data_IF_644435282558
#
_entry.id   IF_644435282558
#
_cell.length_a   1.000
_cell.length_b   1.000
_cell.length_c   1.000
_cell.angle_alpha   90.00
_cell.angle_beta   90.00
_cell.angle_gamma   90.00
#
_symmetry.space_group_name_H-M   'P 1'
#
loop_
_entity.id
_entity.type
_entity.pdbx_description
1 polymer ?
#
# COMPACT_ATOMS: atom_id res chain seq x y z
N UNK A 1 0.84 -16.63 -9.38
CA UNK A 1 2.02 -16.11 -7.79
C UNK A 1 2.40 -14.70 -7.69
N UNK A 2 3.03 -14.36 -9.01
CA UNK A 2 3.16 -13.09 -8.59
C UNK A 2 2.38 -11.56 -8.06
N UNK A 3 1.37 -11.67 -8.21
CA UNK A 3 0.87 -10.24 -7.17
C UNK A 3 0.76 -10.91 -6.27
N UNK A 4 0.70 -11.89 -5.74
CA UNK A 4 0.34 -12.76 -4.14
C UNK A 4 2.15 -12.46 -3.96
N UNK A 5 3.27 -12.61 -4.52
CA UNK A 5 4.67 -12.01 -4.36
C UNK A 5 4.85 -10.55 -4.17
N UNK A 6 3.49 -9.75 -4.72
CA UNK A 6 3.88 -8.88 -4.67
C UNK A 6 3.40 -8.37 -3.46
N UNK A 7 2.14 -8.46 -2.81
CA UNK A 7 1.25 -8.24 -1.81
C UNK A 7 2.16 -8.43 -0.70
N UNK A 8 2.12 -9.89 -0.29
CA UNK A 8 3.73 -10.06 0.90
C UNK A 8 4.67 -9.02 0.93
N UNK A 9 5.53 -8.80 -0.36
CA UNK A 9 6.73 -8.27 0.22
C UNK A 9 6.51 -6.93 0.18
N UNK A 10 5.44 -5.97 -0.54
CA UNK A 10 5.42 -4.72 -0.44
C UNK A 10 4.31 -4.21 0.78
N UNK A 11 3.36 -5.25 1.29
CA UNK A 11 2.89 -5.09 3.06
C UNK A 11 4.13 -5.42 3.56
N UNK A 12 5.23 -6.53 3.57
CA UNK A 12 5.87 -6.39 4.76
C UNK A 12 7.05 -5.00 4.48
N UNK A 13 7.02 -4.78 3.73
CA UNK A 13 8.02 -3.29 3.03
C UNK A 13 7.45 -2.09 3.63
N UNK A 14 6.48 -2.48 3.83
CA UNK A 14 5.45 -1.07 3.85
C UNK A 14 5.65 -1.02 5.67
N UNK A 15 5.27 -2.34 6.47
CA UNK A 15 5.48 -2.37 7.67
C UNK A 15 6.40 -1.73 8.35
N UNK A 16 7.88 -2.80 7.50
CA UNK A 16 9.34 -2.22 8.55
C UNK A 16 9.75 -0.35 8.09
N UNK A 17 9.08 0.27 6.68
CA UNK A 17 9.19 1.47 6.67
C UNK A 17 8.53 1.82 7.72
N UNK A 18 7.25 2.15 7.87
CA UNK A 18 6.37 2.61 9.10
C UNK A 18 6.84 2.06 10.55
N UNK A 19 7.21 1.39 10.89
CA UNK A 19 7.76 0.91 12.24
C UNK A 19 9.39 1.10 12.04
N UNK A 20 10.42 1.78 10.95
CA UNK A 20 11.27 2.36 11.23
C UNK A 20 11.23 3.88 11.24
N UNK A 21 10.33 4.88 10.76
CA UNK A 21 10.17 5.53 11.60
C UNK A 21 9.51 5.98 12.77
N UNK A 22 8.30 4.97 12.75
CA UNK A 22 8.48 4.91 14.30
C UNK A 22 9.25 4.79 15.15
N UNK A 23 10.09 4.23 15.36
CA UNK A 23 10.95 4.03 16.01
C UNK A 23 12.11 4.96 16.31
N UNK A 24 12.41 5.63 15.09
CA UNK A 24 13.36 6.96 14.42
C UNK A 24 13.12 8.08 14.93
N UNK A 25 11.54 8.36 15.28
CA UNK A 25 11.25 9.50 15.72
C UNK A 25 10.53 9.17 17.23
N UNK A 26 10.40 7.95 17.36
CA UNK A 26 10.08 7.94 18.72
C UNK A 26 8.74 7.80 19.05
N UNK A 27 7.79 8.00 17.70
CA UNK A 27 6.17 7.72 17.83
C UNK A 27 5.61 6.47 17.74
N UNK A 28 4.81 6.43 18.89
CA UNK A 28 3.86 5.12 19.67
C UNK A 28 3.02 4.18 18.91
N UNK A 29 3.39 4.77 17.47
CA UNK A 29 2.01 4.51 16.10
C UNK A 29 2.32 3.08 16.06
N UNK A 30 1.87 1.91 15.95
CA UNK A 30 1.81 0.35 15.22
C UNK A 30 1.89 0.53 14.19
N UNK A 31 2.36 -0.19 13.02
CA UNK A 31 2.15 -0.12 11.78
C UNK A 31 1.53 -1.40 11.29
N UNK A 32 0.16 -1.27 10.49
CA UNK A 32 -1.20 -1.86 10.57
C UNK A 32 -2.08 -1.94 11.51
N UNK A 33 -3.43 -2.80 11.36
CA UNK A 33 -3.74 -3.38 12.29
C UNK A 33 -4.26 -4.75 13.06
N UNK A 34 -3.35 -5.45 12.03
CA UNK A 34 -3.19 -6.71 12.50
C UNK A 34 -2.11 -7.45 13.46
N UNK A 35 -1.78 -8.49 13.76
CA UNK A 35 -0.48 -9.00 14.58
C UNK A 35 0.98 -9.27 14.13
N UNK A 36 0.93 -9.61 12.92
CA UNK A 36 1.87 -9.46 12.10
C UNK A 36 2.37 -8.72 11.14
N UNK A 37 4.07 -8.73 10.43
CA UNK A 37 4.18 -7.44 10.07
C UNK A 37 3.93 -7.16 8.54
N UNK A 38 2.61 -7.48 8.60
CA UNK A 38 1.62 -6.75 7.24
C UNK A 38 1.22 -5.61 7.40
N UNK A 39 1.08 -4.25 6.62
CA UNK A 39 0.09 -3.59 6.07
C UNK A 39 -0.07 -3.31 4.93
N UNK A 40 -1.18 -3.97 4.73
CA UNK A 40 -2.37 -4.15 3.64
C UNK A 40 -1.84 -3.88 2.31
N UNK A 41 -2.32 -2.05 3.09
CA UNK A 41 -2.54 -0.80 2.27
C UNK A 41 -1.33 -0.76 0.89
N UNK A 42 -0.40 -0.93 1.49
CA UNK A 42 1.05 -0.89 0.68
C UNK A 42 1.25 -2.39 -0.42
N UNK A 43 0.48 -2.96 -0.03
CA UNK A 43 0.53 -4.28 -0.85
C UNK A 43 -0.12 -4.20 -2.09
N UNK A 44 -1.88 -3.55 -1.32
CA UNK A 44 -2.71 -3.35 -2.56
C UNK A 44 -2.14 -2.39 -3.41
N UNK A 45 -1.90 -1.05 -3.09
CA UNK A 45 -1.22 -0.20 -3.66
C UNK A 45 -0.44 -0.04 -4.61
N UNK A 46 0.76 -1.18 -4.33
CA UNK A 46 1.91 -1.28 -5.20
C UNK A 46 1.11 -2.55 -6.24
N UNK A 47 0.62 -3.13 -5.95
CA UNK A 47 -0.43 -3.94 -7.17
C UNK A 47 -1.03 -2.95 -8.05
N UNK A 48 -1.96 -1.67 -7.39
CA UNK A 48 -2.90 -0.54 -8.26
C UNK A 48 -1.80 -0.39 -9.36
N UNK A 49 -0.51 0.43 -8.08
CA UNK A 49 0.46 1.11 -9.18
C UNK A 49 0.87 0.18 -10.21
N UNK A 50 1.48 -0.90 -10.47
CA UNK A 50 2.08 -2.10 -11.25
C UNK A 50 0.76 -2.17 -12.41
N UNK A 51 -0.25 -2.53 -11.69
CA UNK A 51 -1.12 -2.98 -13.00
C UNK A 51 -1.49 -1.72 -14.13
N UNK A 52 -2.06 -1.05 -13.38
CA UNK A 52 -2.31 0.46 -13.94
C UNK A 52 -1.40 1.13 -14.75
N UNK A 53 0.06 1.35 -14.27
CA UNK A 53 1.16 1.82 -14.90
C UNK A 53 1.44 1.06 -15.86
N UNK A 54 1.59 -0.65 -15.98
CA UNK A 54 1.53 -1.41 -17.13
C UNK A 54 0.75 -1.21 -18.46
N UNK A 55 -0.60 -1.16 -18.10
CA UNK A 55 -1.50 -1.09 -19.01
C UNK A 55 -1.70 0.55 -19.82
N UNK A 56 -1.71 1.31 -18.69
CA UNK A 56 -1.55 2.44 -19.39
C UNK A 56 -0.63 2.83 -20.38
N UNK A 57 0.52 2.69 -20.08
CA UNK A 57 1.68 3.16 -21.04
C UNK A 57 2.06 1.91 -22.15
N UNK A 58 1.17 0.56 -21.75
CA UNK A 58 0.82 -0.35 -23.58
C UNK A 58 -0.03 0.62 -24.12
N UNK A 59 -1.30 1.30 -23.77
CA UNK A 59 -2.49 1.61 -24.48
C UNK A 59 -2.52 3.45 -25.00
N UNK A 60 -1.84 3.77 -24.02
CA UNK A 60 -2.02 5.41 -24.83
C UNK A 60 -1.25 6.02 -25.55
N UNK A 61 -0.03 5.46 -25.91
CA UNK A 61 0.85 5.73 -27.33
C UNK A 61 1.24 6.94 -27.46
N UNK A 62 1.23 7.72 -25.93
CA UNK A 62 1.49 9.06 -26.17
C UNK A 62 3.22 9.26 -26.01
N UNK A 63 3.67 10.61 -26.08
CA UNK A 63 4.63 10.73 -25.19
C UNK A 63 4.95 10.53 -24.17
N UNK A 64 6.13 10.09 -23.55
CA UNK A 64 6.46 9.19 -22.27
C UNK A 64 6.24 10.16 -21.07
N UNK A 65 6.58 11.61 -21.40
CA UNK A 65 6.24 12.66 -19.99
C UNK A 65 4.73 12.99 -19.88
N UNK A 66 3.52 13.05 -20.90
CA UNK A 66 2.60 12.87 -20.85
C UNK A 66 1.43 11.78 -20.81
N UNK A 67 2.23 10.27 -20.71
CA UNK A 67 1.78 9.28 -20.05
C UNK A 67 2.13 9.51 -18.95
N UNK A 68 3.13 9.67 -18.20
CA UNK A 68 3.62 9.32 -16.72
C UNK A 68 2.52 10.88 -16.15
N UNK A 69 2.17 11.81 -16.33
CA UNK A 69 1.72 12.84 -15.85
C UNK A 69 0.22 11.91 -16.18
N UNK A 70 -0.65 11.50 -16.76
CA UNK A 70 -1.67 10.99 -16.82
C UNK A 70 -2.07 9.62 -15.82
N UNK A 71 -0.69 8.72 -15.56
CA UNK A 71 -0.54 7.81 -14.66
C UNK A 71 -0.22 8.41 -13.29
N UNK A 72 0.18 9.76 -13.18
CA UNK A 72 0.41 10.37 -11.74
C UNK A 72 -1.50 10.29 -11.48
N UNK A 73 -2.17 11.42 -12.09
CA UNK A 73 -3.40 11.16 -11.87
C UNK A 73 -4.30 10.16 -11.27
N UNK A 74 -4.15 9.21 -12.56
CA UNK A 74 -5.39 7.98 -12.48
C UNK A 74 -4.94 7.08 -11.31
N UNK A 75 -3.58 7.30 -10.86
CA UNK A 75 -2.99 6.29 -10.12
C UNK A 75 -3.21 6.92 -8.83
N UNK A 76 -2.72 8.17 -8.69
CA UNK A 76 -2.93 8.87 -7.36
C UNK A 76 -5.07 8.50 -6.99
N UNK A 77 -5.48 9.15 -7.76
CA UNK A 77 -6.93 8.80 -7.65
C UNK A 77 -7.37 7.03 -6.70
N UNK A 78 -6.57 6.43 -7.66
CA UNK A 78 -6.87 5.15 -7.15
C UNK A 78 -6.12 4.75 -5.78
N UNK A 79 -4.75 5.63 -5.16
CA UNK A 79 -4.60 5.18 -4.18
C UNK A 79 -5.15 5.75 -2.98
N UNK A 80 -6.04 6.99 -3.05
CA UNK A 80 -6.50 7.81 -2.54
C UNK A 80 -8.19 6.92 -1.98
N UNK A 81 -8.49 6.23 -3.03
CA UNK A 81 -9.65 6.03 -2.61
C UNK A 81 -9.41 4.15 -1.79
N UNK A 82 -8.67 3.74 -2.43
CA UNK A 82 -7.90 2.49 -1.48
C UNK A 82 -7.98 3.42 -0.29
N UNK A 83 -7.27 4.25 0.07
CA UNK A 83 -6.69 4.89 1.41
C UNK A 83 -8.32 5.20 1.92
N UNK A 84 -9.36 5.97 1.54
CA UNK A 84 -10.38 5.81 2.01
C UNK A 84 -11.02 4.89 2.05
N UNK A 85 -11.41 3.92 1.28
CA UNK A 85 -11.86 2.75 2.21
C UNK A 85 -11.34 1.90 2.66
N UNK A 86 -9.98 1.81 2.80
CA UNK A 86 -9.15 0.87 4.21
C UNK A 86 -9.14 1.58 5.58
N UNK A 87 -9.49 3.39 5.79
CA UNK A 87 -9.78 4.16 6.18
C UNK A 87 -11.51 3.52 7.15
N UNK A 88 -12.18 3.80 6.20
CA UNK A 88 -13.61 3.13 6.53
C UNK A 88 -14.03 1.99 7.06
N UNK A 89 -12.92 1.08 6.36
CA UNK A 89 -13.14 -0.41 6.82
C UNK A 89 -12.38 -0.29 8.09
N UNK A 90 -11.28 0.08 8.08
CA UNK A 90 -11.04 0.29 9.48
C UNK A 90 -11.61 0.19 11.29
N UNK A 91 -12.24 1.54 10.80
CA UNK A 91 -13.44 2.17 11.68
C UNK A 91 -14.19 1.01 12.14
N UNK A 92 -14.81 0.79 10.59
CA UNK A 92 -16.35 0.25 10.90
C UNK A 92 -15.95 -1.22 11.62
N UNK A 93 -14.98 -1.80 11.98
CA UNK A 93 -14.73 -3.34 11.92
C UNK A 93 -13.76 -2.72 13.43
N UNK A 94 -12.74 -2.07 13.78
CA UNK A 94 -11.98 -1.89 14.52
C UNK A 94 -12.41 -0.67 15.69
N UNK A 95 -13.30 0.13 15.05
CA UNK A 95 -13.93 1.37 15.94
C UNK A 95 -12.60 2.55 16.40
N UNK A 96 -11.47 2.37 15.90
CA UNK A 96 -10.30 3.10 15.46
C UNK A 96 -10.13 3.83 14.66
N UNK A 97 -8.97 4.81 14.06
CA UNK A 97 -8.24 5.52 13.06
C UNK A 97 -7.36 5.37 13.15
N UNK A 98 -6.49 4.43 12.32
CA UNK A 98 -5.31 3.68 11.69
C UNK A 98 -4.41 5.06 11.07
N UNK A 99 -4.49 6.30 10.84
CA UNK A 99 -4.65 7.16 10.24
C UNK A 99 -5.17 8.77 10.32
N UNK A 100 -5.12 9.34 10.87
CA UNK A 100 -6.00 10.67 11.23
C UNK A 100 -5.95 11.92 10.24
N UNK A 101 -5.74 12.49 9.08
CA UNK A 101 -5.97 13.49 8.43
C UNK A 101 -6.76 14.67 8.75
N UNK A 102 -7.24 15.01 9.80
CA UNK A 102 -8.43 15.88 10.02
C UNK A 102 -7.65 17.21 10.52
N UNK A 103 -6.35 16.94 10.53
CA UNK A 103 -5.81 18.47 10.69
C UNK A 103 -4.81 18.98 9.29
N UNK A 104 -5.19 18.51 8.33
CA UNK A 104 -4.63 18.22 7.23
C UNK A 104 -5.65 18.91 6.09
N UNK A 105 -5.00 20.14 5.46
CA UNK A 105 -5.95 21.27 3.94
C UNK A 105 -6.47 19.43 3.17
N UNK A 106 -7.96 20.28 3.05
CA UNK A 106 -8.32 19.96 2.20
C UNK A 106 -9.09 18.15 2.78
N UNK A 107 -9.09 17.83 4.06
CA UNK A 107 -9.34 16.39 4.20
C UNK A 107 -10.87 16.21 3.95
N UNK A 108 -11.02 14.52 3.77
CA UNK A 108 -12.71 14.14 4.02
C UNK A 108 -12.65 13.39 5.12
N UNK A 109 -13.01 13.94 5.84
CA UNK A 109 -13.15 12.97 7.74
C UNK A 109 -11.36 12.52 7.61
N UNK A 110 -11.17 11.80 9.03
CA UNK A 110 -9.92 11.07 9.33
C UNK A 110 -9.04 10.67 8.17
N UNK A 111 -10.06 10.15 7.00
CA UNK A 111 -9.43 9.20 6.16
C UNK A 111 -8.44 9.84 4.84
N UNK A 112 -8.87 10.88 4.72
CA UNK A 112 -8.03 10.79 3.40
C UNK A 112 -7.52 12.71 3.16
N UNK A 113 -6.87 12.79 2.79
CA UNK A 113 -6.15 14.66 2.39
C UNK A 113 -5.69 14.70 1.14
N UNK A 114 -5.48 16.14 0.65
CA UNK A 114 -5.14 16.20 -0.89
C UNK A 114 -3.75 16.16 -0.67
N UNK A 115 -3.13 16.70 0.27
CA UNK A 115 -1.59 16.70 1.01
C UNK A 115 -1.40 15.29 0.05
N UNK A 116 -1.47 13.87 0.97
CA UNK A 116 -1.72 12.76 1.32
C UNK A 116 -2.05 12.09 0.08
N UNK A 117 -2.69 12.58 -0.57
CA UNK A 117 -3.14 11.78 -2.22
C UNK A 117 -2.11 12.44 -2.62
N UNK A 118 -1.28 13.41 -2.98
CA UNK A 118 -0.38 14.04 -3.75
C UNK A 118 1.40 13.20 -3.34
N UNK A 119 0.71 13.10 -2.11
CA UNK A 119 2.25 12.08 -2.10
C UNK A 119 2.15 11.02 -2.17
N UNK A 120 1.16 10.51 -2.17
CA UNK A 120 0.93 8.91 -2.76
C UNK A 120 1.01 8.85 -4.72
N UNK A 121 0.27 10.14 -5.18
CA UNK A 121 1.06 10.55 -6.74
C UNK A 121 2.66 10.18 -6.95
N UNK A 122 3.11 10.88 -5.94
CA UNK A 122 4.85 11.29 -6.60
C UNK A 122 5.52 9.77 -5.93
N UNK A 123 4.99 9.42 -5.23
CA UNK A 123 5.27 8.07 -4.09
C UNK A 123 5.15 7.12 -5.24
N UNK A 124 4.05 6.74 -6.18
CA UNK A 124 4.23 5.89 -7.32
C UNK A 124 4.95 6.34 -8.38
N UNK A 125 5.18 7.37 -8.68
CA UNK A 125 5.85 7.48 -9.69
C UNK A 125 7.36 7.08 -9.52
N UNK A 126 7.88 7.48 -8.33
CA UNK A 126 8.65 6.68 -7.40
C UNK A 126 9.04 5.54 -7.51
N UNK A 127 7.99 4.85 -7.34
CA UNK A 127 7.71 3.33 -7.11
C UNK A 127 7.89 2.80 -8.63
N UNK A 128 7.06 3.24 -9.70
CA UNK A 128 6.93 2.98 -10.91
C UNK A 128 9.16 2.65 -11.56
N UNK A 129 9.39 3.90 -11.38
CA UNK A 129 11.14 4.26 -11.76
C UNK A 129 11.96 3.48 -10.92
N UNK A 130 11.54 3.42 -10.27
CA UNK A 130 13.27 3.33 -9.11
C UNK A 130 12.66 1.98 -8.62
N UNK A 131 11.57 1.46 -7.84
CA UNK A 131 11.51 0.30 -6.99
C UNK A 131 11.13 -1.21 -8.06
N UNK A 132 9.61 -0.55 -8.61
CA UNK A 132 9.32 -1.80 -9.69
C UNK A 132 9.99 -2.89 -10.71
N UNK A 133 10.91 -2.10 -10.89
CA UNK A 133 12.00 -2.58 -12.22
C UNK A 133 12.84 -3.25 -11.25
N UNK A 134 13.28 -3.47 -10.60
CA UNK A 134 14.09 -3.82 -9.28
C UNK A 134 13.72 -5.15 -8.79
N UNK A 135 12.91 -4.66 -8.28
CA UNK A 135 11.67 -5.91 -7.09
C UNK A 135 11.08 -6.97 -8.33
N UNK A 136 10.79 -6.77 -9.72
CA UNK A 136 10.46 -7.61 -10.58
C UNK A 136 11.86 -8.57 -10.38
N UNK A 137 13.19 -8.46 -10.79
CA UNK A 137 13.86 -9.11 -11.07
C UNK A 137 14.63 -10.34 -9.72
N UNK A 138 13.54 -9.87 -8.80
CA UNK A 138 14.06 -10.36 -7.36
C UNK A 138 12.63 -11.36 -7.40
N UNK A 139 11.70 -11.46 -7.47
CA UNK A 139 10.37 -11.87 -7.23
C UNK A 139 10.38 -13.23 -7.93
N UNK A 140 11.21 -13.44 -8.98
CA UNK A 140 11.35 -14.56 -9.68
C UNK A 140 12.29 -15.91 -8.86
N UNK A 141 13.20 -15.10 -8.29
CA UNK A 141 14.40 -15.52 -7.55
C UNK A 141 14.00 -16.60 -5.85
N UNK A 142 12.82 -15.98 -5.80
CA UNK A 142 12.46 -16.26 -4.19
C UNK A 142 11.35 -17.51 -4.84
N UNK A 143 11.67 -18.62 -3.95
CA UNK A 143 10.30 -19.97 -3.85
C UNK A 143 9.25 -19.52 -3.92
N UNK A 144 8.11 -20.37 -5.00
CA UNK A 144 6.68 -20.19 -4.32
C UNK A 144 6.49 -20.09 -3.07
N UNK A 145 6.97 -21.87 -2.55
CA UNK A 145 6.85 -22.86 -1.17
C UNK A 145 7.23 -21.00 -0.10
N UNK A 146 7.90 -20.25 0.01
CA UNK A 146 7.52 -19.02 1.09
C UNK A 146 6.43 -18.64 1.17
N UNK A 147 5.87 -18.33 -0.16
CA UNK A 147 4.46 -17.42 -0.69
C UNK A 147 3.44 -18.34 0.56
N UNK A 148 3.64 -19.42 -0.21
CA UNK A 148 2.06 -20.55 0.45
C UNK A 148 2.45 -20.68 1.70
N UNK A 149 3.66 -20.33 2.77
CA UNK A 149 3.60 -20.40 3.96
C UNK A 149 3.08 -18.86 4.43
N UNK A 150 3.60 -17.56 3.75
CA UNK A 150 3.32 -16.46 4.08
C UNK A 150 1.23 -16.26 4.10
N UNK A 151 0.84 -16.90 2.94
CA UNK A 151 -0.57 -17.11 3.27
C UNK A 151 -1.23 -17.67 3.93
N UNK A 152 -0.90 -18.10 4.52
CA UNK A 152 -1.14 -19.54 6.07
C UNK A 152 -1.30 -18.43 7.62
N UNK A 153 0.16 -18.30 7.60
CA UNK A 153 0.54 -17.40 8.54
C UNK A 153 -0.65 -15.89 8.41
N UNK A 154 -0.48 -15.42 7.22
CA UNK A 154 -1.68 -14.15 7.22
C UNK A 154 -3.08 -14.67 7.37
N UNK A 155 -3.32 -16.08 6.91
CA UNK A 155 -4.73 -15.71 7.58
C UNK A 155 -4.81 -16.47 8.72
N UNK A 156 -4.11 -16.89 9.38
CA UNK A 156 -3.93 -17.42 10.51
C UNK A 156 -3.81 -16.05 11.56
N UNK A 157 -3.69 -14.80 11.03
CA UNK A 157 -3.00 -13.64 11.65
C UNK A 157 -4.53 -12.91 11.67
N UNK A 158 -5.33 -12.99 10.92
CA UNK A 158 -6.56 -12.36 10.11
C UNK A 158 -7.68 -13.29 11.27
N UNK A 159 -7.41 -14.27 11.60
CA UNK A 159 -8.27 -15.15 12.44
C UNK A 159 -8.09 -14.60 13.96
N UNK A 160 -7.28 -14.94 14.34
CA UNK A 160 -6.03 -14.11 15.53
C UNK A 160 -6.76 -12.73 16.19
N UNK A 161 -6.09 -12.03 14.54
CA UNK A 161 -7.10 -10.66 15.11
C UNK A 161 -8.43 -10.37 15.17
N UNK A 162 -9.27 -11.15 14.53
CA UNK A 162 -10.64 -10.96 14.36
C UNK A 162 -11.01 -11.22 15.78
N UNK A 163 -10.68 -12.73 16.32
CA UNK A 163 -10.93 -13.12 17.93
C UNK A 163 -10.17 -12.04 19.32
N UNK A 164 -9.53 -11.47 18.84
CA UNK A 164 -8.52 -10.44 20.12
C UNK A 164 -8.57 -9.11 19.77
N UNK A 165 -8.65 -8.12 18.73
CA UNK A 165 -8.61 -6.85 18.49
C UNK A 165 -10.04 -6.50 18.06
N UNK A 166 -10.81 -7.57 17.69
CA UNK A 166 -12.69 -6.86 17.46
C UNK A 166 -13.45 -7.34 18.60
#
# INVERSE_FOLDING_TARGET
>A
MRYIKMFFIYSILGFLLESSVALIFGWSFESGVLFGPWTPIYGFGAIIIHVLSQYLFLHLHLDRIIETIIVFFVVTILLTLLEWFGGILIEAIFHTHFWDYSNHAYHIGPYISLTMSLLWGIGSILFIYLIDPKCNRWFEKIPNWIFILLIFLFAIDLVLTWLYKI
#
